data_IF_981549924182
#
_entry.id   IF_981549924182
#
_cell.length_a   1.000
_cell.length_b   1.000
_cell.length_c   1.000
_cell.angle_alpha   90.00
_cell.angle_beta   90.00
_cell.angle_gamma   90.00
#
_symmetry.space_group_name_H-M   'P 1'
#
loop_
_entity.id
_entity.type
_entity.pdbx_description
1 polymer ?
#
# COMPACT_ATOMS: atom_id res chain seq x y z
N UNK A 1 -10.22 15.73 20.98
CA UNK A 1 -9.95 14.96 20.04
C UNK A 1 -10.52 13.66 20.21
N UNK A 2 -11.11 12.93 19.38
CA UNK A 2 -11.85 11.79 20.04
C UNK A 2 -11.30 10.35 18.92
N UNK A 3 -11.42 8.92 19.53
CA UNK A 3 -11.47 8.52 18.67
C UNK A 3 -12.36 7.62 17.92
N UNK A 4 -12.37 7.46 16.35
CA UNK A 4 -13.07 7.48 15.76
C UNK A 4 -12.78 5.73 15.16
N UNK A 5 -13.89 4.69 15.59
CA UNK A 5 -13.37 3.31 15.40
C UNK A 5 -14.73 2.83 14.31
N UNK A 6 -14.57 1.56 13.65
CA UNK A 6 -15.58 1.38 12.26
C UNK A 6 -16.43 0.55 13.20
N UNK A 7 -18.02 0.62 13.41
CA UNK A 7 -18.89 0.11 14.18
C UNK A 7 -19.72 -1.16 13.28
N UNK A 8 -19.19 -1.26 12.42
CA UNK A 8 -19.81 -2.23 11.53
C UNK A 8 -18.82 -2.99 10.66
N UNK A 9 -19.38 -4.70 10.81
CA UNK A 9 -17.95 -5.77 9.98
C UNK A 9 -18.09 -5.34 8.42
N UNK A 10 -16.97 -4.17 8.23
CA UNK A 10 -16.65 -4.30 6.68
C UNK A 10 -15.57 -4.97 6.32
N UNK A 11 -15.05 -5.84 6.63
CA UNK A 11 -14.39 -6.57 5.83
C UNK A 11 -13.49 -7.54 6.86
N UNK A 12 -12.32 -7.67 6.09
CA UNK A 12 -10.64 -8.21 7.21
C UNK A 12 -9.97 -7.08 7.34
N UNK A 13 -10.26 -6.07 7.27
CA UNK A 13 -9.72 -4.72 7.85
C UNK A 13 -10.49 -4.30 8.71
N UNK A 14 -11.26 -4.82 9.12
CA UNK A 14 -11.92 -4.19 10.07
C UNK A 14 -11.57 -3.56 11.45
N UNK A 15 -11.13 -4.55 12.12
CA UNK A 15 -10.10 -4.07 12.99
C UNK A 15 -8.79 -2.92 13.17
N UNK A 16 -8.25 -2.71 12.21
CA UNK A 16 -7.44 -1.44 11.42
C UNK A 16 -8.39 -0.32 11.60
N UNK A 17 -9.55 -0.11 10.88
CA UNK A 17 -10.23 1.18 11.08
C UNK A 17 -10.90 1.59 11.65
N UNK A 18 -9.19 2.89 12.01
CA UNK A 18 -9.40 3.70 13.19
C UNK A 18 -8.67 5.01 12.80
N UNK A 19 -9.93 6.22 12.84
CA UNK A 19 -9.39 7.63 13.11
C UNK A 19 -9.59 8.58 13.97
N UNK A 20 -8.86 9.82 13.76
CA UNK A 20 -9.14 10.50 15.04
C UNK A 20 -10.32 12.02 14.31
N UNK A 21 -11.16 12.09 15.41
CA UNK A 21 -11.55 13.40 15.28
C UNK A 21 -11.09 14.50 15.99
N UNK A 22 -10.55 15.26 15.44
CA UNK A 22 -10.21 16.66 16.07
C UNK A 22 -10.94 17.61 16.49
N UNK A 23 -11.50 18.30 17.07
CA UNK A 23 -12.48 19.40 17.39
C UNK A 23 -11.53 20.48 17.54
N UNK A 24 -11.51 21.80 16.78
CA UNK A 24 -11.05 23.07 17.17
C UNK A 24 -12.23 24.08 17.22
N UNK A 25 -11.20 25.40 17.38
CA UNK A 25 -12.32 26.33 16.56
C UNK A 25 -11.91 26.64 15.19
N UNK A 26 -12.63 27.80 15.17
CA UNK A 26 -12.93 27.93 13.60
C UNK A 26 -11.33 28.51 12.93
N UNK A 27 -10.54 29.52 13.38
CA UNK A 27 -9.20 30.04 12.81
C UNK A 27 -7.98 28.62 12.85
N UNK A 28 -8.20 28.19 14.33
CA UNK A 28 -7.02 26.84 13.61
C UNK A 28 -7.73 25.59 12.78
N UNK A 29 -9.43 25.53 12.57
CA UNK A 29 -9.27 24.82 11.58
C UNK A 29 -9.33 25.47 10.18
N UNK A 30 -9.14 26.46 9.92
CA UNK A 30 -8.95 26.93 8.50
C UNK A 30 -7.74 27.43 8.53
N UNK A 31 -6.44 27.44 9.42
CA UNK A 31 -5.38 27.18 8.96
C UNK A 31 -4.82 26.16 8.88
N UNK A 32 -5.49 24.61 9.37
CA UNK A 32 -5.35 23.62 9.25
C UNK A 32 -5.74 22.99 7.92
N UNK A 33 -6.96 23.39 6.83
CA UNK A 33 -7.47 23.39 5.96
C UNK A 33 -6.73 23.89 5.07
N UNK A 34 -5.83 25.53 5.06
CA UNK A 34 -4.75 25.92 3.97
C UNK A 34 -3.59 24.64 3.69
N UNK A 35 -3.37 24.05 4.48
CA UNK A 35 -2.41 23.39 4.57
C UNK A 35 -2.85 21.87 4.19
N UNK A 36 -3.68 21.81 3.82
CA UNK A 36 -4.40 20.51 2.90
C UNK A 36 -4.60 20.18 1.48
N UNK A 37 -3.94 19.46 1.00
CA UNK A 37 -4.27 19.26 -0.37
C UNK A 37 -5.50 19.46 -0.80
N UNK A 38 -5.30 20.06 -2.10
CA UNK A 38 -7.16 19.86 -2.56
C UNK A 38 -7.02 18.54 -3.59
N UNK A 39 -7.90 19.04 -4.01
CA UNK A 39 -8.49 17.09 -4.42
C UNK A 39 -7.64 17.10 -5.98
N UNK A 40 -7.50 18.48 -6.59
CA UNK A 40 -7.08 18.81 -7.79
C UNK A 40 -5.37 18.36 -7.40
N UNK A 41 -4.82 19.06 -6.51
CA UNK A 41 -3.50 18.45 -5.76
C UNK A 41 -2.72 17.13 -5.69
N UNK A 42 -3.84 16.40 -4.67
CA UNK A 42 -4.37 15.11 -4.52
C UNK A 42 -4.05 14.30 -6.22
N UNK A 43 -4.95 14.04 -7.09
CA UNK A 43 -4.81 13.71 -8.31
C UNK A 43 -3.63 14.33 -9.17
N UNK A 44 -3.25 15.91 -9.33
CA UNK A 44 -2.16 15.89 -9.48
C UNK A 44 -0.54 15.51 -9.22
N UNK A 45 -0.59 15.31 -7.40
CA UNK A 45 0.31 14.89 -7.16
C UNK A 45 0.49 13.31 -7.04
N UNK A 46 -0.48 12.34 -7.51
CA UNK A 46 -0.59 10.97 -7.95
C UNK A 46 -0.13 10.87 -9.75
N UNK A 47 0.38 12.07 -10.31
CA UNK A 47 1.12 12.34 -11.29
C UNK A 47 2.09 12.90 -11.53
N UNK A 48 2.53 13.76 -10.44
CA UNK A 48 3.66 14.53 -9.96
C UNK A 48 4.42 14.38 -9.11
N UNK A 49 5.04 13.94 -8.67
CA UNK A 49 5.97 14.37 -7.30
C UNK A 49 7.08 14.58 -7.64
N UNK A 50 6.58 16.47 -7.37
CA UNK A 50 7.93 17.19 -7.04
C UNK A 50 8.07 16.78 -5.62
N UNK A 51 9.68 16.46 -6.34
CA UNK A 51 10.71 16.14 -4.92
C UNK A 51 11.46 15.30 -4.34
N UNK A 52 10.47 14.19 -4.11
CA UNK A 52 11.08 13.27 -3.31
C UNK A 52 11.75 12.02 -4.24
N UNK A 53 12.65 11.03 -3.31
CA UNK A 53 12.84 10.14 -4.16
C UNK A 53 11.68 8.95 -4.64
N UNK A 54 12.45 7.97 -5.53
CA UNK A 54 11.11 7.27 -5.70
C UNK A 54 10.91 6.62 -4.93
N UNK A 55 11.32 6.16 -3.74
CA UNK A 55 11.28 5.39 -2.29
C UNK A 55 9.84 5.96 -1.64
N UNK A 56 10.19 7.33 -1.15
CA UNK A 56 9.23 8.14 -1.21
C UNK A 56 8.41 7.97 -1.35
N UNK A 57 7.94 8.14 -2.96
CA UNK A 57 6.80 8.08 -3.86
C UNK A 57 6.09 6.56 -3.70
N UNK A 58 6.85 5.44 -4.02
CA UNK A 58 6.37 4.45 -3.49
C UNK A 58 6.01 3.78 -2.22
N UNK A 59 6.09 4.59 -0.80
CA UNK A 59 5.91 4.63 0.41
C UNK A 59 4.22 5.09 0.56
N UNK A 60 4.40 6.36 0.04
CA UNK A 60 3.22 7.23 -0.05
C UNK A 60 2.17 6.69 -1.05
N UNK A 61 2.32 5.96 -2.16
CA UNK A 61 1.64 4.87 -2.87
C UNK A 61 1.01 3.89 -1.87
N UNK A 62 1.95 3.13 -1.59
CA UNK A 62 1.68 1.84 -0.35
C UNK A 62 0.56 2.54 0.57
N UNK A 63 0.92 3.47 0.86
CA UNK A 63 -0.37 4.04 2.06
C UNK A 63 -1.45 4.20 1.55
N UNK A 64 -1.56 4.97 0.79
CA UNK A 64 -2.43 5.67 -0.05
C UNK A 64 -3.73 4.89 -0.86
N UNK A 65 -2.98 3.59 -1.23
CA UNK A 65 -3.43 2.31 -1.72
C UNK A 65 -3.91 1.39 -0.77
N UNK A 66 -3.53 2.02 0.62
CA UNK A 66 -3.90 0.55 1.53
C UNK A 66 -3.35 -1.26 1.30
N UNK A 67 -1.81 -0.79 0.67
CA UNK A 67 -1.23 -2.07 0.28
C UNK A 67 -0.85 -2.70 2.28
N UNK A 68 -0.77 -1.86 3.24
CA UNK A 68 0.24 -1.84 4.45
C UNK A 68 -1.13 -2.41 5.21
N UNK A 69 -2.29 -2.33 4.21
CA UNK A 69 -3.31 -3.05 5.78
C UNK A 69 -3.33 -4.64 5.85
N UNK A 70 -2.63 -4.80 4.49
CA UNK A 70 -2.61 -6.48 4.66
C UNK A 70 -1.27 -7.01 4.08
N UNK A 71 -0.28 -6.40 3.92
CA UNK A 71 0.82 -6.61 4.15
C UNK A 71 1.98 -5.76 4.55
N UNK A 72 3.12 -7.06 5.59
CA UNK A 72 3.45 -6.43 6.98
C UNK A 72 4.87 -5.85 6.06
N UNK A 73 5.77 -5.12 7.10
CA UNK A 73 7.04 -4.39 6.75
C UNK A 73 7.80 -5.01 7.60
N UNK A 74 7.83 -6.14 8.62
CA UNK A 74 8.00 -6.49 10.03
C UNK A 74 8.70 -7.82 10.38
N UNK A 75 8.19 -8.57 9.17
CA UNK A 75 8.06 -10.23 8.92
C UNK A 75 7.04 -10.76 9.50
N UNK A 76 5.82 -9.76 10.36
CA UNK A 76 4.59 -10.57 11.08
C UNK A 76 3.46 -11.11 9.65
N UNK A 77 3.21 -12.50 10.26
CA UNK A 77 1.82 -12.88 9.12
C UNK A 77 0.88 -11.70 9.04
N UNK A 78 0.46 -12.15 7.75
CA UNK A 78 -0.61 -10.84 7.88
C UNK A 78 -2.03 -11.27 6.71
N UNK A 79 -2.57 -10.44 6.09
CA UNK A 79 -3.58 -11.08 5.63
C UNK A 79 -2.59 -11.92 4.09
N UNK A 80 -1.97 -10.94 3.65
CA UNK A 80 -0.75 -11.13 2.66
C UNK A 80 0.58 -11.47 2.96
N UNK A 81 1.25 -11.52 2.08
CA UNK A 81 3.17 -11.98 2.38
C UNK A 81 3.43 -10.83 2.85
N UNK A 82 4.59 -10.98 3.62
CA UNK A 82 5.07 -9.79 4.08
C UNK A 82 6.41 -9.35 2.86
N UNK A 83 6.66 -7.74 3.38
CA UNK A 83 7.45 -7.26 2.11
C UNK A 83 8.86 -7.68 2.74
N UNK A 84 8.77 -8.27 4.36
CA UNK A 84 9.89 -8.39 4.76
C UNK A 84 11.20 -9.31 4.16
N UNK A 85 12.41 -9.21 3.28
CA UNK A 85 13.28 -10.21 2.44
C UNK A 85 12.44 -10.95 1.53
N UNK A 86 11.46 -10.34 1.18
CA UNK A 86 11.08 -11.74 0.25
C UNK A 86 11.67 -11.14 -1.20
N UNK A 87 12.18 -10.05 -1.51
CA UNK A 87 13.00 -10.01 -3.10
C UNK A 87 14.13 -10.62 -3.09
N UNK A 88 14.65 -11.11 -4.16
CA UNK A 88 15.51 -11.98 -4.36
C UNK A 88 15.15 -13.78 -3.91
N UNK A 89 14.10 -14.00 -3.59
CA UNK A 89 13.90 -15.36 -2.58
C UNK A 89 12.75 -16.09 -3.93
N UNK A 90 12.61 -17.56 -3.67
CA UNK A 90 11.92 -17.91 -4.71
C UNK A 90 10.96 -18.21 -3.82
N UNK A 91 9.59 -17.84 -4.21
CA UNK A 91 7.95 -18.15 -3.43
C UNK A 91 7.04 -19.24 -4.83
N UNK A 92 6.58 -20.25 -2.97
CA UNK A 92 6.18 -21.18 -3.46
C UNK A 92 4.55 -20.99 -4.02
N UNK A 93 4.17 -21.52 -5.65
CA UNK A 93 2.76 -21.01 -5.82
C UNK A 93 1.94 -21.77 -5.14
N UNK A 94 0.23 -21.77 -5.67
CA UNK A 94 -0.63 -22.85 -4.88
C UNK A 94 -0.52 -23.84 -6.22
N UNK A 95 0.34 -23.54 -7.63
CA UNK A 95 0.18 -24.85 -8.39
C UNK A 95 1.42 -25.97 -8.37
N UNK A 96 2.13 -25.19 -7.30
CA UNK A 96 3.30 -25.89 -7.16
C UNK A 96 4.57 -25.48 -7.63
N UNK A 97 4.40 -24.63 -8.74
CA UNK A 97 5.16 -23.94 -9.24
C UNK A 97 6.61 -23.25 -8.60
N UNK A 98 7.51 -22.31 -8.80
CA UNK A 98 7.93 -21.54 -7.74
C UNK A 98 8.39 -20.37 -8.98
N UNK A 99 8.41 -19.21 -8.40
CA UNK A 99 8.68 -17.79 -8.89
C UNK A 99 10.13 -17.02 -7.92
N UNK A 100 10.87 -16.80 -8.96
CA UNK A 100 11.78 -15.34 -8.16
C UNK A 100 11.13 -14.21 -8.24
N UNK A 101 10.84 -13.94 -6.83
CA UNK A 101 10.51 -12.52 -6.49
C UNK A 101 11.66 -11.31 -6.99
N UNK A 102 11.31 -11.08 -8.24
CA UNK A 102 12.04 -10.04 -8.89
C UNK A 102 11.11 -8.67 -9.76
N UNK A 103 11.62 -7.92 -10.07
CA UNK A 103 11.26 -6.64 -10.49
C UNK A 103 9.77 -7.15 -11.55
N UNK A 104 9.62 -8.11 -12.30
CA UNK A 104 8.95 -8.38 -13.12
C UNK A 104 7.54 -8.90 -12.68
N UNK A 105 7.93 -9.87 -11.68
CA UNK A 105 7.23 -10.62 -10.90
C UNK A 105 6.11 -9.61 -9.92
N UNK A 106 6.98 -8.56 -8.87
CA UNK A 106 5.99 -7.71 -8.79
C UNK A 106 5.42 -6.80 -8.89
N UNK A 107 5.98 -6.29 -10.56
CA UNK A 107 4.86 -5.73 -11.25
C UNK A 107 3.50 -6.30 -11.71
N UNK A 108 3.78 -7.50 -12.06
CA UNK A 108 2.72 -8.48 -12.26
C UNK A 108 1.69 -8.85 -11.08
N UNK A 109 2.38 -8.94 -10.19
CA UNK A 109 1.52 -9.30 -8.76
C UNK A 109 0.75 -8.15 -8.96
N UNK A 110 1.08 -6.82 -8.72
CA UNK A 110 0.56 -5.39 -8.21
C UNK A 110 -0.54 -5.29 -9.58
N UNK A 111 -0.71 -5.56 -10.53
CA UNK A 111 -1.69 -5.33 -11.55
C UNK A 111 -2.36 -6.66 -12.12
N UNK A 112 -2.12 -7.93 -11.68
CA UNK A 112 -2.95 -8.61 -11.57
C UNK A 112 -2.80 -9.79 -10.91
N UNK A 113 -2.66 -9.24 -9.45
CA UNK A 113 -2.83 -10.75 -8.25
C UNK A 113 -3.02 -11.91 -8.43
N UNK A 114 -3.71 -12.16 -9.11
CA UNK A 114 -4.58 -13.58 -9.41
C UNK A 114 -3.61 -14.69 -10.25
N UNK A 115 -2.78 -14.13 -11.17
CA UNK A 115 -1.88 -14.68 -12.04
C UNK A 115 -0.91 -15.49 -11.41
N UNK A 116 -0.58 -15.34 -10.59
CA UNK A 116 0.22 -16.16 -9.75
C UNK A 116 0.56 -16.10 -8.38
N UNK A 117 -0.58 -16.92 -7.37
CA UNK A 117 -1.21 -16.98 -6.35
C UNK A 117 0.20 -17.94 -5.03
N UNK A 118 0.59 -17.32 -4.36
CA UNK A 118 1.16 -17.50 -3.53
C UNK A 118 0.70 -18.66 -2.68
N UNK A 119 1.42 -19.47 -2.38
CA UNK A 119 1.15 -20.77 -1.46
C UNK A 119 0.48 -20.11 -0.19
N UNK A 120 -0.57 -20.12 0.24
CA UNK A 120 -1.34 -20.15 1.50
C UNK A 120 -1.48 -18.74 1.78
N UNK A 121 -2.08 -18.34 0.31
CA UNK A 121 -2.58 -16.90 0.87
C UNK A 121 -3.86 -17.28 -0.19
N UNK A 122 -4.82 -16.35 -0.18
CA UNK A 122 -6.28 -16.43 -0.26
C UNK A 122 -6.12 -15.20 -1.62
N UNK A 123 -6.79 -16.02 -2.65
CA UNK A 123 -7.26 -14.35 -3.44
C UNK A 123 -7.92 -13.23 -3.92
N UNK A 124 -7.68 -12.83 -2.77
CA UNK A 124 -8.48 -11.68 -2.09
C UNK A 124 -7.34 -10.18 -2.07
N UNK A 125 -6.46 -10.17 -3.08
CA UNK A 125 -5.65 -8.96 -3.27
C UNK A 125 -6.39 -8.86 -4.42
N UNK A 126 -6.92 -7.20 -4.32
CA UNK A 126 -7.41 -6.80 -5.44
C UNK A 126 -6.41 -5.65 -6.50
N UNK A 127 -6.45 -5.60 -7.98
CA UNK A 127 -5.99 -5.65 -8.76
C UNK A 127 -5.48 -3.94 -8.33
N UNK A 128 -4.43 -3.56 -8.79
CA UNK A 128 -4.40 -1.50 -8.14
C UNK A 128 -4.23 -1.45 -9.83
N UNK A 129 -4.50 -0.21 -10.02
CA UNK A 129 -4.40 0.60 -11.07
C UNK A 129 -3.60 1.57 -11.13
N UNK A 130 -2.34 1.41 -11.99
CA UNK A 130 -1.60 2.55 -11.60
C UNK A 130 -0.69 3.08 -12.99
N UNK A 131 -0.28 3.94 -13.32
CA UNK A 131 0.97 4.51 -14.19
C UNK A 131 2.02 3.46 -13.92
N UNK A 132 2.70 3.67 -15.19
CA UNK A 132 4.09 2.97 -15.27
C UNK A 132 5.00 3.38 -13.83
N UNK A 133 5.02 4.52 -14.12
CA UNK A 133 5.74 5.73 -13.36
C UNK A 133 5.41 5.34 -11.46
N UNK A 134 3.77 5.23 -11.39
CA UNK A 134 4.06 4.48 -10.00
C UNK A 134 4.17 3.24 -9.85
N UNK A 135 3.97 2.38 -10.75
CA UNK A 135 4.46 0.81 -10.78
C UNK A 135 5.87 0.89 -10.22
N UNK A 136 6.96 1.54 -10.70
CA UNK A 136 7.96 1.86 -10.66
C UNK A 136 8.56 2.45 -9.18
N UNK A 137 7.94 3.48 -9.01
CA UNK A 137 8.35 4.22 -7.60
C UNK A 137 7.93 3.03 -6.31
N UNK A 138 6.41 2.02 -6.79
CA UNK A 138 5.98 1.34 -5.68
C UNK A 138 6.97 0.22 -5.91
N UNK A 139 7.54 -0.66 -6.94
CA UNK A 139 8.78 -1.62 -7.00
C UNK A 139 10.06 -1.15 -6.07
N UNK A 140 10.15 0.35 -6.05
CA UNK A 140 11.30 0.66 -5.76
C UNK A 140 11.12 1.19 -4.32
N UNK A 141 10.11 1.09 -3.68
CA UNK A 141 9.64 1.14 -2.60
C UNK A 141 9.51 -0.31 -1.76
N UNK A 142 9.05 -1.24 -2.77
CA UNK A 142 9.12 -2.62 -2.21
C UNK A 142 10.43 -3.36 -2.03
N UNK A 143 11.34 -2.65 -2.59
CA UNK A 143 12.88 -3.36 -2.83
C UNK A 143 13.64 -3.07 -1.25
N UNK A 144 13.40 -1.76 -1.45
CA UNK A 144 13.75 -0.91 -0.16
C UNK A 144 13.58 -1.15 1.12
N UNK A 145 11.94 -1.27 1.33
CA UNK A 145 11.70 -2.28 2.29
C UNK A 145 11.96 -3.76 2.80
N UNK A 146 12.13 -4.70 1.93
CA UNK A 146 12.28 -6.06 1.78
C UNK A 146 14.37 -6.01 2.28
N UNK A 147 14.78 -4.74 2.62
CA UNK A 147 16.33 -5.06 3.21
C UNK A 147 16.37 -5.35 4.46
#
# INVERSE_FOLDING_TARGET
EYDVLCAELCGSGHYNMRSRMVVEDENDFQAWLQTQPTFAQMLAGVGSTSGGSLIEQGEQLAQNQGCIACHSLDGSAGVGPTWKGMVGKNEVLVDGSSVLVDDDYLKESILDPNAKLVKGYAPIMPPAQLTEDQLDALVAYLKSASG
#
